data_IF_616298805991
#
_entry.id   IF_616298805991
#
_cell.length_a   1.000
_cell.length_b   1.000
_cell.length_c   1.000
_cell.angle_alpha   90.00
_cell.angle_beta   90.00
_cell.angle_gamma   90.00
#
_symmetry.space_group_name_H-M   'P 1'
#
loop_
_entity.id
_entity.type
_entity.pdbx_description
1 polymer ?
2 non-polymer ?
3 non-polymer ?
4 water ?
#
# COMPACT_ATOMS: atom_id res chain seq x y z
N UNK A 9 17.64 29.54 25.11
CA UNK A 9 16.94 28.38 24.47
C UNK A 9 17.42 27.06 25.06
N UNK A 10 18.74 26.96 25.29
CA UNK A 10 19.30 25.78 25.93
C UNK A 10 19.05 25.84 27.43
N UNK A 11 18.89 24.68 28.06
CA UNK A 11 18.71 24.62 29.52
C UNK A 11 19.29 23.35 30.11
N UNK A 12 19.48 23.37 31.42
CA UNK A 12 19.95 22.24 32.19
C UNK A 12 18.76 21.29 32.34
N UNK A 14 17.02 17.83 34.04
CA UNK A 14 17.12 16.87 35.13
C UNK A 14 17.38 15.51 34.53
N UNK A 15 17.91 14.59 35.33
CA UNK A 15 18.25 13.24 34.85
C UNK A 15 17.01 12.38 34.69
N UNK A 16 17.15 11.30 33.93
CA UNK A 16 16.11 10.28 33.79
C UNK A 16 15.64 9.84 35.18
N UNK A 17 16.59 9.57 36.07
CA UNK A 17 16.25 9.11 37.41
C UNK A 17 15.44 10.15 38.18
N UNK A 18 15.83 11.40 38.06
CA UNK A 18 15.11 12.47 38.71
C UNK A 18 13.71 12.61 38.13
N UNK A 19 13.57 12.41 36.82
CA UNK A 19 12.24 12.55 36.22
C UNK A 19 11.31 11.44 36.66
N UNK A 20 11.85 10.23 36.87
CA UNK A 20 11.05 9.14 37.46
C UNK A 20 10.38 9.60 38.75
N UNK A 21 11.18 10.19 39.62
CA UNK A 21 10.67 10.74 40.87
C UNK A 21 9.65 11.90 40.71
N UNK A 22 9.89 12.81 39.78
CA UNK A 22 8.95 13.88 39.46
C UNK A 22 7.60 13.28 39.04
N UNK A 23 7.66 12.25 38.18
CA UNK A 23 6.46 11.61 37.67
C UNK A 23 5.68 10.95 38.80
N UNK A 24 6.41 10.30 39.71
CA UNK A 24 5.78 9.67 40.87
C UNK A 24 4.94 10.67 41.65
N UNK A 25 5.53 11.84 41.91
CA UNK A 25 4.85 12.88 42.65
C UNK A 25 3.66 13.47 41.89
N UNK A 26 3.84 13.81 40.61
CA UNK A 26 2.72 14.29 39.81
C UNK A 26 1.59 13.30 39.76
N UNK A 27 1.92 12.02 39.68
CA UNK A 27 0.91 10.97 39.47
C UNK A 27 -0.05 10.93 40.62
N UNK A 28 0.52 10.89 41.83
CA UNK A 28 -0.29 10.82 43.04
C UNK A 28 -1.15 12.10 43.16
N UNK A 29 -0.60 13.26 42.81
CA UNK A 29 -1.39 14.50 42.92
C UNK A 29 -2.52 14.55 41.88
N UNK A 30 -2.23 14.18 40.64
CA UNK A 30 -3.20 14.20 39.56
C UNK A 30 -4.36 13.25 39.85
N UNK A 31 -4.02 12.10 40.40
CA UNK A 31 -4.99 11.03 40.58
C UNK A 31 -6.02 11.37 41.68
N UNK A 32 -5.71 12.37 42.51
CA UNK A 32 -6.65 12.77 43.57
C UNK A 32 -7.94 13.38 43.02
N UNK A 33 -7.87 13.94 41.81
CA UNK A 33 -9.02 14.54 41.12
C UNK A 33 -9.63 13.65 40.05
N UNK A 34 -9.08 12.46 39.88
CA UNK A 34 -9.61 11.50 38.89
C UNK A 34 -10.46 10.40 39.53
N UNK A 35 -11.36 9.83 38.74
CA UNK A 35 -12.06 8.61 39.14
C UNK A 35 -11.45 7.47 38.32
N UNK A 36 -10.78 6.53 39.00
CA UNK A 36 -10.13 5.46 38.23
C UNK A 36 -11.09 4.43 37.67
N UNK A 37 -10.69 3.83 36.54
CA UNK A 37 -11.29 2.60 36.12
C UNK A 37 -10.62 1.49 36.93
N UNK A 38 -11.42 0.71 37.64
CA UNK A 38 -10.91 -0.45 38.34
C UNK A 38 -11.43 -1.74 37.70
N UNK A 39 -11.30 -1.81 36.39
CA UNK A 39 -11.75 -2.92 35.58
C UNK A 39 -10.51 -3.61 35.01
N UNK A 40 -10.17 -4.78 35.58
CA UNK A 40 -8.98 -5.52 35.13
C UNK A 40 -8.91 -5.77 33.62
N UNK A 41 -10.05 -6.02 32.98
CA UNK A 41 -10.11 -6.31 31.54
C UNK A 41 -9.76 -5.07 30.71
N UNK A 42 -10.31 -3.92 31.11
CA UNK A 42 -10.00 -2.62 30.45
C UNK A 42 -8.54 -2.27 30.70
N UNK A 43 -8.09 -2.45 31.94
CA UNK A 43 -6.70 -2.25 32.29
C UNK A 43 -5.76 -3.09 31.44
N UNK A 44 -6.11 -4.38 31.27
CA UNK A 44 -5.30 -5.35 30.55
C UNK A 44 -5.18 -5.00 29.07
N UNK A 45 -6.28 -4.53 28.51
CA UNK A 45 -6.32 -4.17 27.12
C UNK A 45 -5.46 -2.93 26.84
N UNK A 46 -5.66 -1.87 27.63
CA UNK A 46 -4.85 -0.66 27.43
C UNK A 46 -3.35 -0.95 27.61
N UNK A 47 -3.01 -1.67 28.69
CA UNK A 47 -1.64 -2.17 28.90
C UNK A 47 -1.02 -2.88 27.67
N UNK A 48 -1.82 -3.70 27.00
CA UNK A 48 -1.39 -4.47 25.85
C UNK A 48 -1.04 -3.58 24.66
N UNK A 49 -1.96 -2.70 24.29
CA UNK A 49 -1.76 -1.76 23.19
C UNK A 49 -0.57 -0.85 23.51
N UNK A 50 -0.48 -0.38 24.75
CA UNK A 50 0.65 0.47 25.16
C UNK A 50 1.99 -0.24 25.02
N UNK A 51 2.07 -1.47 25.56
CA UNK A 51 3.28 -2.33 25.46
C UNK A 51 3.67 -2.57 23.99
N UNK A 52 2.67 -2.81 23.14
CA UNK A 52 2.90 -3.03 21.72
C UNK A 52 3.50 -1.81 21.04
N UNK A 53 2.99 -0.63 21.38
CA UNK A 53 3.54 0.61 20.84
C UNK A 53 4.95 0.89 21.35
N UNK A 54 5.20 0.59 22.61
CA UNK A 54 6.51 0.83 23.22
C UNK A 54 7.58 -0.01 22.55
N UNK A 55 7.18 -1.18 22.05
CA UNK A 55 8.15 -2.02 21.37
C UNK A 55 8.66 -1.34 20.08
N UNK A 56 7.85 -0.43 19.52
CA UNK A 56 8.20 0.37 18.34
C UNK A 56 8.92 1.69 18.60
N UNK A 57 9.03 2.08 19.88
CA UNK A 57 9.60 3.37 20.22
C UNK A 57 11.10 3.31 20.24
N UNK A 58 11.71 4.50 20.12
CA UNK A 58 13.18 4.59 20.03
C UNK A 58 13.91 4.36 21.34
N UNK A 59 13.29 4.69 22.46
CA UNK A 59 13.93 4.53 23.76
C UNK A 59 12.84 4.35 24.77
N UNK A 60 12.96 3.29 25.56
CA UNK A 60 12.02 3.07 26.65
C UNK A 60 12.85 3.20 27.92
N UNK A 61 12.80 4.37 28.54
CA UNK A 61 13.72 4.71 29.65
C UNK A 61 13.04 4.84 31.00
N UNK A 62 11.76 4.47 31.04
CA UNK A 62 10.93 4.45 32.22
C UNK A 62 10.16 3.15 32.22
N UNK A 63 9.65 2.77 33.40
CA UNK A 63 8.69 1.69 33.51
C UNK A 63 7.36 2.34 33.24
N UNK A 64 6.93 2.27 31.99
CA UNK A 64 5.72 2.96 31.55
C UNK A 64 4.50 2.35 32.21
N UNK A 65 3.61 3.23 32.65
CA UNK A 65 2.34 2.84 33.26
C UNK A 65 1.23 3.55 32.50
N UNK A 66 0.22 2.77 32.12
CA UNK A 66 -0.97 3.27 31.43
C UNK A 66 -2.12 3.23 32.41
N UNK A 67 -2.75 4.39 32.60
CA UNK A 67 -3.85 4.49 33.57
C UNK A 67 -5.09 4.88 32.79
N UNK A 68 -6.16 4.13 32.97
CA UNK A 68 -7.44 4.48 32.38
C UNK A 68 -8.26 5.20 33.44
N UNK A 69 -8.77 6.37 33.07
CA UNK A 69 -9.51 7.22 33.98
C UNK A 69 -10.96 7.45 33.47
N UNK A 70 -11.92 7.46 34.40
CA UNK A 70 -13.33 7.61 34.05
C UNK A 70 -13.60 9.08 33.80
N UNK A 71 -13.64 9.45 32.52
CA UNK A 71 -13.83 10.82 32.11
C UNK A 71 -14.31 10.83 30.69
N UNK A 72 -15.50 11.41 30.47
CA UNK A 72 -16.11 11.38 29.15
C UNK A 72 -15.45 12.29 28.11
N UNK A 73 -14.56 13.17 28.55
CA UNK A 73 -13.85 14.01 27.60
C UNK A 73 -12.84 13.15 26.83
N UNK A 74 -12.66 13.49 25.57
CA UNK A 74 -11.75 12.76 24.68
C UNK A 74 -10.32 13.27 24.91
N UNK A 75 -9.54 12.52 25.68
CA UNK A 75 -8.16 12.91 25.96
C UNK A 75 -7.30 11.72 26.35
N UNK A 76 -6.01 11.89 26.14
CA UNK A 76 -4.93 11.07 26.69
C UNK A 76 -3.77 12.03 26.91
N UNK A 77 -2.98 11.81 27.94
CA UNK A 77 -1.86 12.69 28.19
C UNK A 77 -0.77 11.95 28.94
N UNK A 78 0.47 12.17 28.52
CA UNK A 78 1.63 11.69 29.26
C UNK A 78 2.07 12.74 30.24
N UNK A 79 2.44 12.30 31.44
CA UNK A 79 3.10 13.18 32.43
C UNK A 79 4.57 12.79 32.50
N UNK A 80 5.40 13.58 33.19
CA UNK A 80 6.81 13.18 33.26
C UNK A 80 6.97 11.77 33.79
N UNK A 81 8.01 11.07 33.34
CA UNK A 81 8.36 9.78 33.93
C UNK A 81 7.62 8.59 33.38
N UNK A 82 7.04 8.75 32.18
CA UNK A 82 6.49 7.58 31.46
C UNK A 82 5.11 7.09 31.88
N UNK A 83 4.31 7.99 32.44
CA UNK A 83 2.96 7.66 32.91
C UNK A 83 1.97 8.30 31.95
N UNK A 84 1.10 7.48 31.37
CA UNK A 84 0.20 7.94 30.34
C UNK A 84 -1.21 7.67 30.82
N UNK A 85 -2.03 8.73 30.83
CA UNK A 85 -3.43 8.64 31.21
C UNK A 85 -4.32 8.60 30.01
N UNK A 86 -5.31 7.72 30.06
CA UNK A 86 -6.19 7.49 28.93
C UNK A 86 -7.64 7.63 29.39
N UNK A 87 -8.37 8.60 28.86
CA UNK A 87 -9.78 8.80 29.24
C UNK A 87 -10.68 7.76 28.63
N UNK A 88 -11.66 7.31 29.42
CA UNK A 88 -12.68 6.41 28.87
C UNK A 88 -13.35 7.05 27.66
N UNK A 89 -13.55 8.37 27.71
CA UNK A 89 -14.11 9.11 26.57
C UNK A 89 -13.34 8.91 25.26
N UNK A 90 -12.00 8.80 25.34
CA UNK A 90 -11.19 8.53 24.13
C UNK A 90 -11.44 7.14 23.57
N UNK A 91 -11.48 6.15 24.46
CA UNK A 91 -11.74 4.75 24.07
C UNK A 91 -13.10 4.61 23.42
N UNK A 92 -14.08 5.33 23.95
CA UNK A 92 -15.45 5.28 23.42
C UNK A 92 -15.60 6.01 22.08
N UNK A 93 -14.79 7.04 21.88
CA UNK A 93 -14.81 7.83 20.64
C UNK A 93 -14.09 7.16 19.46
N UNK A 94 -13.01 6.44 19.77
CA UNK A 94 -12.25 5.73 18.76
C UNK A 94 -13.15 4.70 18.04
N UNK A 95 -13.06 4.66 16.72
CA UNK A 95 -13.80 3.65 15.96
C UNK A 95 -13.15 2.26 15.92
N UNK A 96 -11.84 2.21 16.17
CA UNK A 96 -11.06 0.99 16.05
C UNK A 96 -9.74 1.13 16.83
N UNK A 97 -9.08 0.01 17.04
CA UNK A 97 -7.82 -0.02 17.79
C UNK A 97 -6.73 0.85 17.14
N UNK A 98 -6.77 0.98 15.81
CA UNK A 98 -5.76 1.76 15.10
C UNK A 98 -5.84 3.25 15.47
N UNK A 99 -7.05 3.79 15.48
CA UNK A 99 -7.30 5.17 15.95
C UNK A 99 -6.82 5.37 17.38
N UNK A 100 -7.20 4.44 18.26
CA UNK A 100 -6.78 4.50 19.66
C UNK A 100 -5.25 4.54 19.68
N UNK A 101 -4.62 3.61 18.95
CA UNK A 101 -3.17 3.50 19.01
C UNK A 101 -2.46 4.76 18.51
N UNK A 102 -3.00 5.38 17.45
CA UNK A 102 -2.49 6.63 16.90
C UNK A 102 -2.38 7.71 17.96
N UNK A 103 -3.45 7.90 18.72
CA UNK A 103 -3.44 8.86 19.82
C UNK A 103 -2.39 8.46 20.85
N UNK A 104 -2.39 7.18 21.25
CA UNK A 104 -1.42 6.72 22.25
C UNK A 104 0.02 6.84 21.79
N UNK A 105 0.27 6.63 20.51
CA UNK A 105 1.62 6.68 19.98
C UNK A 105 2.16 8.11 20.02
N UNK A 106 1.29 9.08 19.75
CA UNK A 106 1.70 10.48 19.86
C UNK A 106 2.10 10.77 21.32
N UNK A 107 1.26 10.38 22.28
CA UNK A 107 1.53 10.67 23.71
C UNK A 107 2.75 9.93 24.24
N UNK A 108 2.87 8.66 23.88
CA UNK A 108 4.07 7.92 24.24
C UNK A 108 5.31 8.65 23.76
N UNK A 109 5.25 9.22 22.56
CA UNK A 109 6.44 9.91 22.06
C UNK A 109 6.74 11.25 22.69
N UNK A 110 5.72 11.95 23.18
CA UNK A 110 5.99 13.05 24.10
C UNK A 110 6.81 12.55 25.31
N UNK A 111 6.49 11.37 25.83
CA UNK A 111 7.23 10.82 26.97
C UNK A 111 8.65 10.41 26.57
N UNK A 112 8.75 9.75 25.41
CA UNK A 112 10.04 9.27 24.94
C UNK A 112 11.02 10.43 24.80
N UNK A 113 10.55 11.50 24.17
CA UNK A 113 11.35 12.69 23.91
C UNK A 113 11.47 13.65 25.13
N UNK A 114 10.83 13.30 26.25
CA UNK A 114 10.86 14.08 27.50
C UNK A 114 10.29 15.47 27.31
N UNK A 115 9.23 15.60 26.52
CA UNK A 115 8.72 16.95 26.20
C UNK A 115 8.15 17.71 27.40
N UNK A 116 7.50 16.98 28.28
CA UNK A 116 6.86 17.59 29.46
C UNK A 116 7.90 18.27 30.30
N UNK A 117 8.98 17.54 30.59
CA UNK A 117 10.01 18.08 31.49
C UNK A 117 10.80 19.15 30.74
N UNK A 118 10.97 18.99 29.43
CA UNK A 118 11.67 20.03 28.66
C UNK A 118 10.89 21.35 28.66
N UNK A 119 9.59 21.27 28.37
CA UNK A 119 8.72 22.43 28.33
C UNK A 119 8.67 23.08 29.71
N UNK A 121 10.91 22.98 32.02
CA UNK A 121 12.22 23.58 32.32
C UNK A 121 12.40 24.89 31.54
N UNK A 122 11.96 24.93 30.29
CA UNK A 122 12.05 26.19 29.52
C UNK A 122 11.17 27.31 30.10
N UNK A 123 10.03 26.91 30.64
CA UNK A 123 9.07 27.87 31.15
C UNK A 123 9.53 28.37 32.50
N UNK A 124 9.78 27.44 33.42
CA UNK A 124 9.94 27.76 34.85
C UNK A 124 11.38 27.86 35.29
N UNK A 125 12.28 27.20 34.56
CA UNK A 125 13.68 27.14 34.95
C UNK A 125 14.08 25.87 35.68
N UNK A 126 15.36 25.53 35.60
CA UNK A 126 15.85 24.32 36.21
C UNK A 126 15.67 24.26 37.74
N UNK A 127 15.92 25.38 38.42
CA UNK A 127 15.79 25.35 39.87
C UNK A 127 14.40 24.97 40.34
N UNK A 128 13.36 25.51 39.68
CA UNK A 128 11.97 25.16 40.05
C UNK A 128 11.73 23.68 39.77
N UNK A 129 12.18 23.20 38.61
CA UNK A 129 11.91 21.80 38.27
C UNK A 129 12.64 20.86 39.21
N UNK A 130 13.90 21.16 39.50
CA UNK A 130 14.65 20.38 40.49
C UNK A 130 13.96 20.41 41.85
N UNK A 131 13.42 21.56 42.24
CA UNK A 131 12.66 21.67 43.51
C UNK A 131 11.40 20.80 43.55
N UNK A 132 10.72 20.67 42.41
CA UNK A 132 9.61 19.73 42.32
C UNK A 132 10.11 18.30 42.57
N UNK A 133 11.25 17.96 41.96
CA UNK A 133 11.87 16.65 42.09
C UNK A 133 12.13 16.31 43.56
N UNK A 134 12.64 17.29 44.29
CA UNK A 134 13.05 17.06 45.68
C UNK A 134 11.90 17.28 46.65
N UNK A 135 10.82 17.92 46.20
CA UNK A 135 9.69 18.19 47.08
C UNK A 135 9.90 19.35 48.05
N UNK A 136 10.62 20.36 47.61
CA UNK A 136 10.89 21.54 48.43
C UNK A 136 9.60 22.24 48.84
N UNK A 139 3.83 21.84 47.90
CA UNK A 139 2.62 22.53 47.47
C UNK A 139 2.74 23.20 46.10
N UNK A 141 4.25 21.61 43.70
CA UNK A 141 3.94 20.44 42.86
C UNK A 141 2.44 20.30 42.65
N UNK A 142 1.66 20.58 43.69
CA UNK A 142 0.19 20.59 43.58
C UNK A 142 -0.34 21.70 42.67
N UNK A 143 0.29 22.87 42.69
CA UNK A 143 -0.17 23.96 41.82
C UNK A 143 0.00 23.59 40.35
N UNK A 144 1.14 22.97 40.06
CA UNK A 144 1.51 22.62 38.70
C UNK A 144 0.72 21.42 38.12
N UNK A 145 0.44 20.43 38.97
CA UNK A 145 -0.39 19.30 38.59
C UNK A 145 -1.71 19.76 38.02
N UNK A 146 -2.44 20.57 38.78
CA UNK A 146 -3.69 21.15 38.32
C UNK A 146 -3.56 21.96 37.05
N UNK A 147 -2.56 22.84 37.00
CA UNK A 147 -2.45 23.77 35.88
C UNK A 147 -2.04 23.10 34.57
N UNK A 148 -1.13 22.14 34.66
CA UNK A 148 -0.65 21.44 33.46
C UNK A 148 -1.50 20.22 33.04
N UNK A 149 -2.11 19.55 34.02
CA UNK A 149 -2.74 18.24 33.77
C UNK A 149 -4.22 18.07 34.22
N UNK A 150 -4.82 19.10 34.81
CA UNK A 150 -6.25 19.05 35.22
C UNK A 150 -7.25 19.25 34.10
N UNK A 151 -8.54 19.28 34.44
CA UNK A 151 -9.63 19.29 33.44
C UNK A 151 -9.76 20.59 32.62
N UNK A 152 -9.10 21.65 33.09
CA UNK A 152 -9.05 22.90 32.34
C UNK A 152 -7.60 23.25 32.10
N UNK A 153 -6.73 22.39 32.59
CA UNK A 153 -5.29 22.57 32.50
C UNK A 153 -4.72 22.30 31.13
N UNK A 156 0.94 22.85 27.19
CA UNK A 156 0.94 23.10 25.75
C UNK A 156 2.36 22.99 25.20
N UNK A 157 2.49 22.23 24.12
CA UNK A 157 3.79 21.94 23.55
C UNK A 157 4.08 22.84 22.36
N UNK A 158 5.34 23.23 22.24
CA UNK A 158 5.80 24.02 21.11
C UNK A 158 5.51 23.28 19.82
N UNK A 159 5.45 24.06 18.75
CA UNK A 159 5.32 23.52 17.42
C UNK A 159 6.39 22.45 17.13
N UNK A 160 7.62 22.70 17.60
CA UNK A 160 8.71 21.76 17.36
C UNK A 160 8.48 20.40 18.03
N UNK A 161 8.00 20.45 19.27
CA UNK A 161 7.75 19.22 20.03
C UNK A 161 6.58 18.44 19.42
N UNK A 162 5.54 19.16 19.00
CA UNK A 162 4.42 18.52 18.30
C UNK A 162 4.87 17.80 17.05
N UNK A 163 5.73 18.47 16.28
CA UNK A 163 6.25 17.85 15.06
C UNK A 163 7.07 16.61 15.38
N UNK A 164 7.87 16.70 16.45
CA UNK A 164 8.68 15.54 16.86
C UNK A 164 7.80 14.37 17.27
N UNK A 165 6.80 14.64 18.09
CA UNK A 165 5.87 13.62 18.55
C UNK A 165 5.10 13.00 17.36
N UNK A 166 4.73 13.83 16.38
CA UNK A 166 4.07 13.35 15.17
C UNK A 166 4.98 12.43 14.37
N UNK A 167 6.19 12.90 14.12
CA UNK A 167 7.19 12.16 13.35
C UNK A 167 7.48 10.81 13.98
N UNK A 168 7.73 10.83 15.28
CA UNK A 168 8.03 9.61 16.00
C UNK A 168 6.82 8.71 16.09
N UNK A 169 5.64 9.32 16.19
CA UNK A 169 4.42 8.53 16.29
C UNK A 169 4.17 7.74 15.03
N UNK A 170 4.43 8.34 13.87
CA UNK A 170 4.26 7.61 12.59
C UNK A 170 5.22 6.39 12.57
N UNK A 171 6.47 6.62 12.96
CA UNK A 171 7.46 5.54 13.01
C UNK A 171 7.05 4.45 14.01
N UNK A 172 6.59 4.87 15.18
CA UNK A 172 6.16 3.95 16.22
C UNK A 172 5.03 3.07 15.74
N UNK A 174 4.21 2.43 12.65
CA UNK A 174 4.66 1.57 11.55
C UNK A 174 5.39 0.35 12.10
N UNK A 175 6.31 0.59 13.03
CA UNK A 175 7.08 -0.50 13.63
C UNK A 175 6.21 -1.48 14.41
N UNK A 176 5.18 -0.96 15.05
CA UNK A 176 4.23 -1.78 15.83
C UNK A 176 3.18 -2.47 14.94
N UNK A 177 3.25 -2.23 13.63
CA UNK A 177 2.36 -2.87 12.65
C UNK A 177 0.97 -2.30 12.56
N UNK A 178 0.79 -1.07 13.05
CA UNK A 178 -0.46 -0.35 12.89
C UNK A 178 -0.34 0.59 11.71
N UNK A 179 -1.44 0.77 11.00
CA UNK A 179 -1.53 1.78 9.96
C UNK A 179 -1.25 3.16 10.57
N UNK A 180 -0.17 3.83 10.13
CA UNK A 180 0.18 5.13 10.72
C UNK A 180 -0.80 6.27 10.44
N UNK A 181 -1.82 6.01 9.64
CA UNK A 181 -2.88 6.98 9.39
C UNK A 181 -3.88 7.07 10.55
N UNK A 182 -3.66 6.24 11.55
CA UNK A 182 -4.57 6.13 12.69
C UNK A 182 -4.92 7.44 13.34
N UNK A 183 -3.92 8.28 13.63
CA UNK A 183 -4.19 9.53 14.33
C UNK A 183 -5.03 10.50 13.49
N UNK A 184 -4.63 10.71 12.23
CA UNK A 184 -5.37 11.64 11.38
C UNK A 184 -6.79 11.12 11.08
N UNK A 185 -6.94 9.80 10.97
CA UNK A 185 -8.26 9.20 10.78
C UNK A 185 -9.15 9.50 11.98
N UNK A 186 -8.59 9.35 13.17
CA UNK A 186 -9.29 9.67 14.42
C UNK A 186 -9.78 11.12 14.42
N UNK A 187 -8.89 12.03 14.04
CA UNK A 187 -9.22 13.44 13.92
C UNK A 187 -10.36 13.69 12.94
N UNK A 188 -10.31 13.05 11.77
CA UNK A 188 -11.39 13.21 10.78
C UNK A 188 -12.76 12.78 11.33
N UNK A 189 -12.78 11.60 11.95
CA UNK A 189 -13.99 11.10 12.62
C UNK A 189 -14.49 12.08 13.67
N UNK A 190 -13.59 12.60 14.50
CA UNK A 190 -13.95 13.61 15.49
C UNK A 190 -14.65 14.82 14.87
N UNK A 191 -14.14 15.27 13.72
CA UNK A 191 -14.73 16.40 12.98
C UNK A 191 -15.92 16.00 12.07
N UNK A 192 -16.38 14.76 12.21
CA UNK A 192 -17.50 14.24 11.42
C UNK A 192 -18.53 13.57 12.32
N UNK A 207 -4.56 20.10 24.67
CA UNK A 207 -4.37 20.94 23.49
C UNK A 207 -3.14 20.51 22.68
N UNK A 208 -3.39 19.65 21.69
CA UNK A 208 -2.40 19.29 20.68
C UNK A 208 -3.00 19.73 19.35
N UNK A 209 -2.81 21.01 19.00
CA UNK A 209 -3.52 21.63 17.86
C UNK A 209 -3.17 20.93 16.54
N UNK A 210 -4.17 20.41 15.82
CA UNK A 210 -3.91 19.80 14.50
C UNK A 210 -3.98 20.81 13.34
N UNK A 211 -2.83 21.44 13.12
CA UNK A 211 -2.65 22.51 12.16
C UNK A 211 -2.46 21.98 10.74
N UNK A 212 -2.59 22.86 9.75
CA UNK A 212 -2.23 22.55 8.35
C UNK A 212 -0.84 21.92 8.25
N UNK A 213 0.13 22.51 8.94
CA UNK A 213 1.50 22.02 8.95
C UNK A 213 1.59 20.58 9.43
N UNK A 214 0.93 20.27 10.56
CA UNK A 214 0.98 18.92 11.10
C UNK A 214 0.38 17.90 10.14
N UNK A 215 -0.74 18.24 9.50
CA UNK A 215 -1.35 17.34 8.51
C UNK A 215 -0.41 17.04 7.35
N UNK A 216 0.18 18.10 6.80
CA UNK A 216 1.12 18.00 5.70
C UNK A 216 2.34 17.16 6.10
N UNK A 217 2.87 17.39 7.31
CA UNK A 217 4.06 16.68 7.74
C UNK A 217 3.76 15.20 7.97
N UNK A 218 2.59 14.92 8.54
CA UNK A 218 2.22 13.54 8.82
C UNK A 218 1.97 12.80 7.51
N UNK A 219 1.26 13.44 6.59
CA UNK A 219 0.99 12.82 5.28
C UNK A 219 2.29 12.47 4.56
N UNK A 220 3.26 13.39 4.61
CA UNK A 220 4.56 13.18 3.97
C UNK A 220 5.29 12.00 4.58
N UNK A 221 5.32 11.92 5.91
CA UNK A 221 5.96 10.79 6.59
C UNK A 221 5.37 9.44 6.20
N UNK A 222 4.04 9.37 6.18
CA UNK A 222 3.29 8.18 5.79
C UNK A 222 3.56 7.84 4.33
N UNK A 223 3.69 8.86 3.49
CA UNK A 223 3.91 8.67 2.05
C UNK A 223 5.25 7.99 1.78
N UNK A 224 6.20 8.14 2.71
CA UNK A 224 7.54 7.59 2.52
C UNK A 224 7.67 6.11 2.88
N UNK A 225 6.60 5.53 3.43
CA UNK A 225 6.59 4.12 3.86
C UNK A 225 6.08 3.19 2.77
N UNK A 226 6.55 1.93 2.75
CA UNK A 226 6.11 0.97 1.73
C UNK A 226 4.61 0.65 1.86
N UNK A 227 3.86 0.79 0.75
CA UNK A 227 2.42 0.47 0.77
C UNK A 227 2.23 -0.97 1.19
N UNK A 228 1.29 -1.21 2.09
CA UNK A 228 1.03 -2.54 2.64
C UNK A 228 -0.34 -2.59 3.30
N UNK A 229 -0.88 -3.80 3.43
CA UNK A 229 -2.16 -4.01 4.09
C UNK A 229 -1.93 -4.19 5.57
N UNK A 230 -2.57 -3.34 6.37
CA UNK A 230 -2.44 -3.45 7.81
C UNK A 230 -3.52 -4.36 8.39
N UNK A 231 -3.07 -5.45 9.00
CA UNK A 231 -3.96 -6.43 9.61
C UNK A 231 -4.29 -6.09 11.04
N UNK A 232 -5.57 -6.16 11.38
CA UNK A 232 -6.06 -5.88 12.71
C UNK A 232 -6.98 -6.98 13.19
N UNK A 233 -6.96 -7.23 14.49
CA UNK A 233 -7.95 -8.07 15.14
C UNK A 233 -8.72 -7.23 16.14
N UNK A 234 -9.91 -6.81 15.74
CA UNK A 234 -10.70 -5.84 16.50
C UNK A 234 -11.54 -6.48 17.60
N UNK A 235 -11.37 -7.78 17.76
CA UNK A 235 -12.04 -8.55 18.82
C UNK A 235 -11.99 -7.83 20.17
N UNK A 236 -10.78 -7.64 20.69
CA UNK A 236 -10.61 -7.11 22.05
C UNK A 236 -11.11 -5.67 22.14
N UNK A 237 -10.79 -4.86 21.13
CA UNK A 237 -11.20 -3.46 21.12
C UNK A 237 -12.71 -3.32 21.24
N UNK A 238 -13.42 -4.08 20.41
CA UNK A 238 -14.87 -3.99 20.41
C UNK A 238 -15.48 -4.47 21.72
N UNK A 239 -14.89 -5.50 22.31
CA UNK A 239 -15.29 -6.00 23.62
C UNK A 239 -15.14 -4.89 24.68
N UNK A 240 -13.92 -4.36 24.81
CA UNK A 240 -13.64 -3.27 25.75
C UNK A 240 -14.50 -2.03 25.54
N UNK A 241 -14.64 -1.56 24.29
CA UNK A 241 -15.48 -0.40 24.00
C UNK A 241 -16.93 -0.68 24.44
N UNK A 242 -17.40 -1.89 24.14
CA UNK A 242 -18.74 -2.35 24.54
C UNK A 242 -18.97 -2.22 26.02
N UNK A 243 -18.01 -2.72 26.81
CA UNK A 243 -18.05 -2.64 28.26
C UNK A 243 -18.06 -1.20 28.79
N UNK A 244 -17.31 -0.32 28.12
CA UNK A 244 -17.24 1.08 28.57
C UNK A 244 -18.49 1.90 28.29
N UNK A 245 -19.16 1.61 27.17
CA UNK A 245 -20.43 2.27 26.88
C UNK A 245 -21.54 1.82 27.84
N UNK A 246 -21.32 0.72 28.56
CA UNK A 246 -22.25 0.26 29.62
C UNK A 246 -22.19 1.13 30.87
N UNK A 247 -21.07 1.85 31.04
CA UNK A 247 -20.89 2.72 32.20
C UNK A 247 -21.53 4.08 31.94
N UNK B 9 -23.63 -20.98 -20.29
CA UNK B 9 -22.14 -21.03 -20.33
C UNK B 9 -21.64 -21.10 -21.77
N UNK B 10 -22.29 -21.94 -22.57
CA UNK B 10 -21.97 -22.04 -23.98
C UNK B 10 -22.53 -20.86 -24.73
N UNK B 11 -21.85 -20.47 -25.82
CA UNK B 11 -22.33 -19.39 -26.67
C UNK B 11 -21.94 -19.63 -28.11
N UNK B 12 -22.60 -18.91 -29.01
CA UNK B 12 -22.31 -18.90 -30.43
C UNK B 12 -21.06 -18.04 -30.63
N UNK B 14 -18.32 -16.05 -33.15
CA UNK B 14 -18.14 -15.54 -34.50
C UNK B 14 -16.97 -16.28 -35.13
N UNK B 15 -16.91 -16.29 -36.46
CA UNK B 15 -15.86 -16.99 -37.17
C UNK B 15 -14.54 -16.25 -37.08
N UNK B 16 -13.46 -16.98 -37.37
CA UNK B 16 -12.14 -16.39 -37.49
C UNK B 16 -12.16 -15.18 -38.44
N UNK B 17 -12.82 -15.36 -39.60
CA UNK B 17 -12.85 -14.30 -40.60
C UNK B 17 -13.57 -13.09 -40.07
N UNK B 18 -14.66 -13.33 -39.33
CA UNK B 18 -15.39 -12.24 -38.72
C UNK B 18 -14.55 -11.54 -37.67
N UNK B 19 -13.78 -12.31 -36.90
CA UNK B 19 -12.96 -11.71 -35.87
C UNK B 19 -11.86 -10.84 -36.46
N UNK B 20 -11.30 -11.24 -37.61
CA UNK B 20 -10.34 -10.39 -38.34
C UNK B 20 -10.92 -8.99 -38.54
N UNK B 21 -12.16 -8.96 -39.01
CA UNK B 21 -12.83 -7.69 -39.26
C UNK B 21 -13.09 -6.88 -37.99
N UNK B 22 -13.52 -7.54 -36.92
CA UNK B 22 -13.74 -6.91 -35.63
C UNK B 22 -12.45 -6.25 -35.13
N UNK B 23 -11.33 -6.96 -35.28
CA UNK B 23 -10.03 -6.48 -34.84
C UNK B 23 -9.61 -5.25 -35.65
N UNK B 24 -9.91 -5.28 -36.95
CA UNK B 24 -9.62 -4.13 -37.82
C UNK B 24 -10.31 -2.88 -37.26
N UNK B 25 -11.59 -3.00 -36.94
CA UNK B 25 -12.35 -1.90 -36.42
C UNK B 25 -11.81 -1.45 -35.07
N UNK B 26 -11.56 -2.40 -34.17
CA UNK B 26 -11.06 -2.03 -32.86
C UNK B 26 -9.71 -1.31 -32.98
N UNK B 27 -8.86 -1.78 -33.89
CA UNK B 27 -7.48 -1.26 -34.02
C UNK B 27 -7.50 0.21 -34.36
N UNK B 28 -8.32 0.55 -35.35
CA UNK B 28 -8.40 1.94 -35.81
C UNK B 28 -8.97 2.82 -34.67
N UNK B 29 -9.95 2.33 -33.94
CA UNK B 29 -10.53 3.11 -32.85
C UNK B 29 -9.55 3.31 -31.69
N UNK B 30 -8.88 2.23 -31.27
CA UNK B 30 -7.94 2.28 -30.15
C UNK B 30 -6.78 3.23 -30.46
N UNK B 31 -6.33 3.19 -31.69
CA UNK B 31 -5.13 3.93 -32.08
C UNK B 31 -5.36 5.45 -32.11
N UNK B 32 -6.63 5.87 -32.13
CA UNK B 32 -6.93 7.31 -32.11
C UNK B 32 -6.47 7.98 -30.82
N UNK B 33 -6.37 7.22 -29.73
CA UNK B 33 -5.96 7.72 -28.42
C UNK B 33 -4.53 7.34 -28.03
N UNK B 34 -3.82 6.69 -28.95
CA UNK B 34 -2.43 6.32 -28.73
C UNK B 34 -1.45 7.22 -29.49
N UNK B 35 -0.25 7.34 -28.96
CA UNK B 35 0.86 7.96 -29.68
C UNK B 35 1.73 6.84 -30.19
N UNK B 36 1.74 6.62 -31.53
CA UNK B 36 2.55 5.52 -32.06
C UNK B 36 4.04 5.75 -31.98
N UNK B 37 4.80 4.67 -31.85
CA UNK B 37 6.23 4.72 -32.09
C UNK B 37 6.40 4.66 -33.61
N UNK B 38 7.07 5.67 -34.15
CA UNK B 38 7.33 5.76 -35.58
C UNK B 38 8.74 5.24 -35.96
N UNK B 39 9.35 4.49 -35.05
CA UNK B 39 10.77 4.12 -35.11
C UNK B 39 11.00 2.71 -35.68
N UNK B 40 11.48 2.63 -36.95
CA UNK B 40 11.64 1.35 -37.66
C UNK B 40 12.49 0.29 -36.93
N UNK B 41 13.52 0.71 -36.20
CA UNK B 41 14.39 -0.22 -35.47
C UNK B 41 13.65 -0.90 -34.32
N UNK B 42 12.90 -0.10 -33.56
CA UNK B 42 12.06 -0.62 -32.47
C UNK B 42 10.95 -1.49 -33.04
N UNK B 43 10.39 -1.05 -34.16
CA UNK B 43 9.35 -1.83 -34.85
C UNK B 43 9.87 -3.20 -35.24
N UNK B 44 11.06 -3.24 -35.83
CA UNK B 44 11.67 -4.46 -36.35
C UNK B 44 12.02 -5.43 -35.23
N UNK B 45 12.45 -4.88 -34.10
CA UNK B 45 12.80 -5.69 -32.95
C UNK B 45 11.57 -6.36 -32.35
N UNK B 46 10.52 -5.59 -32.05
CA UNK B 46 9.31 -6.20 -31.49
C UNK B 46 8.69 -7.21 -32.47
N UNK B 47 8.62 -6.85 -33.76
CA UNK B 47 8.20 -7.77 -34.81
C UNK B 47 8.94 -9.12 -34.79
N UNK B 48 10.26 -9.05 -34.58
CA UNK B 48 11.11 -10.24 -34.59
C UNK B 48 10.80 -11.17 -33.42
N UNK B 49 10.77 -10.60 -32.20
CA UNK B 49 10.45 -11.37 -31.01
C UNK B 49 9.05 -11.94 -31.11
N UNK B 50 8.09 -11.13 -31.57
CA UNK B 50 6.70 -11.61 -31.79
C UNK B 50 6.62 -12.79 -32.71
N UNK B 51 7.23 -12.68 -33.89
CA UNK B 51 7.33 -13.74 -34.90
C UNK B 51 7.99 -15.01 -34.34
N UNK B 52 9.06 -14.84 -33.54
CA UNK B 52 9.71 -15.96 -32.88
C UNK B 52 8.77 -16.72 -31.96
N UNK B 53 7.98 -15.98 -31.19
CA UNK B 53 7.04 -16.60 -30.27
C UNK B 53 5.93 -17.30 -31.04
N UNK B 54 5.47 -16.66 -32.11
CA UNK B 54 4.37 -17.21 -32.90
C UNK B 54 4.74 -18.57 -33.47
N UNK B 55 6.03 -18.76 -33.75
CA UNK B 55 6.47 -20.04 -34.28
C UNK B 55 6.29 -21.17 -33.25
N UNK B 56 6.22 -20.82 -31.95
CA UNK B 56 5.97 -21.80 -30.87
C UNK B 56 4.50 -21.96 -30.47
N UNK B 57 3.62 -21.18 -31.09
CA UNK B 57 2.21 -21.19 -30.73
C UNK B 57 1.48 -22.33 -31.43
N UNK B 58 0.34 -22.70 -30.87
CA UNK B 58 -0.39 -23.86 -31.39
C UNK B 58 -1.16 -23.60 -32.68
N UNK B 59 -1.60 -22.37 -32.87
CA UNK B 59 -2.36 -22.02 -34.07
C UNK B 59 -2.14 -20.57 -34.35
N UNK B 60 -1.75 -20.27 -35.57
CA UNK B 60 -1.59 -18.89 -35.99
C UNK B 60 -2.64 -18.63 -37.08
N UNK B 61 -3.78 -18.08 -36.67
CA UNK B 61 -4.97 -18.02 -37.52
C UNK B 61 -5.30 -16.61 -38.01
N UNK B 62 -4.41 -15.67 -37.68
CA UNK B 62 -4.50 -14.28 -38.10
C UNK B 62 -3.14 -13.85 -38.61
N UNK B 63 -3.10 -12.76 -39.37
CA UNK B 63 -1.84 -12.12 -39.71
C UNK B 63 -1.56 -11.21 -38.54
N UNK B 64 -0.76 -11.72 -37.60
CA UNK B 64 -0.49 -10.99 -36.36
C UNK B 64 0.29 -9.73 -36.64
N UNK B 65 -0.09 -8.68 -35.93
CA UNK B 65 0.58 -7.38 -36.04
C UNK B 65 0.92 -6.95 -34.64
N UNK B 66 2.17 -6.51 -34.45
CA UNK B 66 2.66 -6.00 -33.17
C UNK B 66 2.82 -4.49 -33.30
N UNK B 67 2.18 -3.76 -32.40
CA UNK B 67 2.22 -2.29 -32.44
C UNK B 67 2.90 -1.83 -31.17
N UNK B 68 3.95 -1.02 -31.31
CA UNK B 68 4.58 -0.40 -30.15
C UNK B 68 3.99 0.99 -30.00
N UNK B 69 3.52 1.29 -28.79
CA UNK B 69 2.89 2.58 -28.49
C UNK B 69 3.67 3.34 -27.41
N UNK B 70 3.76 4.66 -27.56
CA UNK B 70 4.48 5.51 -26.60
C UNK B 70 3.61 5.72 -25.38
N UNK B 71 3.92 5.00 -24.30
CA UNK B 71 3.13 5.05 -23.08
C UNK B 71 3.99 4.47 -21.99
N UNK B 72 4.30 5.28 -20.98
CA UNK B 72 5.18 4.85 -19.89
C UNK B 72 4.61 3.80 -18.95
N UNK B 73 3.31 3.55 -19.02
CA UNK B 73 2.72 2.48 -18.22
C UNK B 73 3.19 1.10 -18.73
N UNK B 74 3.36 0.19 -17.81
CA UNK B 74 3.82 -1.16 -18.12
C UNK B 74 2.61 -2.00 -18.54
N UNK B 75 2.46 -2.19 -19.85
CA UNK B 75 1.37 -2.99 -20.36
C UNK B 75 1.67 -3.54 -21.75
N UNK B 76 1.00 -4.63 -22.06
CA UNK B 76 0.85 -5.12 -23.41
C UNK B 76 -0.53 -5.75 -23.44
N UNK B 77 -1.19 -5.71 -24.58
CA UNK B 77 -2.51 -6.30 -24.66
C UNK B 77 -2.84 -6.71 -26.07
N UNK B 78 -3.49 -7.86 -26.20
CA UNK B 78 -3.99 -8.30 -27.48
C UNK B 78 -5.44 -7.88 -27.60
N UNK B 79 -5.81 -7.46 -28.80
CA UNK B 79 -7.22 -7.21 -29.14
C UNK B 79 -7.66 -8.34 -30.07
N UNK B 80 -8.98 -8.44 -30.34
CA UNK B 80 -9.43 -9.47 -31.29
C UNK B 80 -8.67 -9.40 -32.61
N UNK B 81 -8.49 -10.53 -33.26
CA UNK B 81 -7.92 -10.55 -34.60
C UNK B 81 -6.41 -10.51 -34.67
N UNK B 82 -5.74 -10.82 -33.57
CA UNK B 82 -4.26 -11.02 -33.64
C UNK B 82 -3.40 -9.77 -33.62
N UNK B 83 -3.93 -8.68 -33.08
CA UNK B 83 -3.19 -7.43 -32.99
C UNK B 83 -2.77 -7.27 -31.54
N UNK B 84 -1.46 -7.11 -31.34
CA UNK B 84 -0.92 -7.05 -29.99
C UNK B 84 -0.24 -5.73 -29.83
N UNK B 85 -0.66 -4.98 -28.82
CA UNK B 85 -0.06 -3.68 -28.49
C UNK B 85 0.93 -3.81 -27.37
N UNK B 86 2.06 -3.11 -27.51
CA UNK B 86 3.15 -3.22 -26.58
C UNK B 86 3.57 -1.82 -26.16
N UNK B 87 3.47 -1.49 -24.88
CA UNK B 87 3.87 -0.16 -24.39
C UNK B 87 5.36 0.02 -24.29
N UNK B 88 5.85 1.20 -24.64
CA UNK B 88 7.27 1.50 -24.44
C UNK B 88 7.66 1.28 -22.97
N UNK B 89 6.76 1.66 -22.05
CA UNK B 89 6.91 1.37 -20.62
C UNK B 89 7.27 -0.08 -20.30
N UNK B 90 6.70 -1.04 -21.03
CA UNK B 90 7.01 -2.47 -20.83
C UNK B 90 8.44 -2.81 -21.25
N UNK B 91 8.83 -2.30 -22.41
CA UNK B 91 10.15 -2.54 -22.96
C UNK B 91 11.23 -1.95 -22.05
N UNK B 92 10.93 -0.78 -21.48
CA UNK B 92 11.87 -0.10 -20.57
C UNK B 92 11.97 -0.76 -19.20
N UNK B 93 10.88 -1.38 -18.76
CA UNK B 93 10.83 -2.07 -17.46
C UNK B 93 11.47 -3.45 -17.47
N UNK B 94 11.37 -4.13 -18.62
CA UNK B 94 11.95 -5.45 -18.78
C UNK B 94 13.47 -5.37 -18.64
N UNK B 95 14.05 -6.32 -17.90
CA UNK B 95 15.51 -6.36 -17.73
C UNK B 95 16.24 -7.05 -18.88
N UNK B 96 15.52 -7.88 -19.63
CA UNK B 96 16.08 -8.70 -20.69
C UNK B 96 15.00 -9.16 -21.66
N UNK B 97 15.42 -9.70 -22.80
CA UNK B 97 14.48 -10.11 -23.84
C UNK B 97 13.58 -11.25 -23.36
N UNK B 98 14.08 -12.09 -22.45
CA UNK B 98 13.30 -13.22 -21.94
C UNK B 98 12.07 -12.75 -21.15
N UNK B 99 12.25 -11.75 -20.29
CA UNK B 99 11.15 -11.10 -19.57
C UNK B 99 10.12 -10.50 -20.53
N UNK B 100 10.61 -9.72 -21.50
CA UNK B 100 9.72 -9.12 -22.50
C UNK B 100 8.94 -10.26 -23.16
N UNK B 101 9.65 -11.32 -23.56
CA UNK B 101 9.00 -12.37 -24.33
C UNK B 101 7.93 -13.12 -23.52
N UNK B 102 8.19 -13.34 -22.24
CA UNK B 102 7.23 -13.90 -21.26
C UNK B 102 5.91 -13.16 -21.28
N UNK B 103 5.97 -11.84 -21.19
CA UNK B 103 4.78 -11.01 -21.23
C UNK B 103 4.09 -11.17 -22.58
N UNK B 104 4.86 -11.07 -23.67
CA UNK B 104 4.31 -11.19 -25.01
C UNK B 104 3.70 -12.57 -25.26
N UNK B 105 4.32 -13.62 -24.73
CA UNK B 105 3.81 -14.98 -24.95
C UNK B 105 2.46 -15.18 -24.27
N UNK B 106 2.30 -14.59 -23.09
CA UNK B 106 0.99 -14.65 -22.43
C UNK B 106 -0.08 -13.96 -23.32
N UNK B 107 0.23 -12.76 -23.80
CA UNK B 107 -0.74 -12.00 -24.63
C UNK B 107 -1.03 -12.65 -25.96
N UNK B 108 0.00 -13.17 -26.61
CA UNK B 108 -0.20 -13.89 -27.86
C UNK B 108 -1.15 -15.05 -27.62
N UNK B 109 -1.03 -15.73 -26.48
CA UNK B 109 -1.92 -16.88 -26.23
C UNK B 109 -3.35 -16.51 -25.90
N UNK B 110 -3.56 -15.33 -25.31
CA UNK B 110 -4.94 -14.82 -25.29
C UNK B 110 -5.51 -14.68 -26.71
N UNK B 111 -4.68 -14.25 -27.67
CA UNK B 111 -5.11 -14.15 -29.06
C UNK B 111 -5.35 -15.53 -29.66
N UNK B 112 -4.40 -16.45 -29.44
CA UNK B 112 -4.48 -17.77 -30.02
C UNK B 112 -5.78 -18.45 -29.59
N UNK B 113 -6.08 -18.34 -28.31
CA UNK B 113 -7.25 -18.99 -27.72
C UNK B 113 -8.55 -18.19 -27.90
N UNK B 114 -8.47 -17.02 -28.54
CA UNK B 114 -9.61 -16.14 -28.82
C UNK B 114 -10.30 -15.63 -27.56
N UNK B 115 -9.52 -15.33 -26.52
CA UNK B 115 -10.13 -15.02 -25.22
C UNK B 115 -10.93 -13.72 -25.23
N UNK B 116 -10.43 -12.73 -25.96
CA UNK B 116 -11.11 -11.44 -26.03
C UNK B 116 -12.50 -11.57 -26.58
N UNK B 117 -12.61 -12.27 -27.71
CA UNK B 117 -13.92 -12.43 -28.36
C UNK B 117 -14.80 -13.37 -27.54
N UNK B 118 -14.18 -14.38 -26.90
CA UNK B 118 -14.97 -15.26 -26.04
C UNK B 118 -15.58 -14.51 -24.85
N UNK B 119 -14.74 -13.73 -24.17
CA UNK B 119 -15.18 -12.96 -23.02
C UNK B 119 -16.23 -11.94 -23.45
N UNK B 121 -18.31 -12.13 -25.93
CA UNK B 121 -19.56 -12.84 -26.28
C UNK B 121 -20.28 -13.32 -25.03
N UNK B 122 -19.56 -13.85 -24.05
CA UNK B 122 -20.18 -14.24 -22.76
C UNK B 122 -20.83 -13.06 -22.00
N UNK B 123 -20.18 -11.91 -22.06
CA UNK B 123 -20.67 -10.72 -21.37
C UNK B 123 -21.85 -10.13 -22.11
N UNK B 124 -21.68 -9.85 -23.40
CA UNK B 124 -22.62 -9.00 -24.13
C UNK B 124 -23.62 -9.76 -24.96
N UNK B 125 -23.26 -10.99 -25.34
CA UNK B 125 -24.10 -11.79 -26.23
C UNK B 125 -23.65 -11.77 -27.68
N UNK B 126 -24.00 -12.81 -28.41
CA UNK B 126 -23.58 -12.93 -29.79
C UNK B 126 -24.12 -11.83 -30.70
N UNK B 127 -25.39 -11.45 -30.52
CA UNK B 127 -25.94 -10.41 -31.36
C UNK B 127 -25.16 -9.12 -31.31
N UNK B 128 -24.73 -8.71 -30.11
CA UNK B 128 -23.92 -7.48 -29.99
C UNK B 128 -22.57 -7.65 -30.68
N UNK B 129 -21.91 -8.78 -30.44
CA UNK B 129 -20.58 -8.98 -31.03
C UNK B 129 -20.67 -9.03 -32.55
N UNK B 130 -21.66 -9.75 -33.08
CA UNK B 130 -21.86 -9.79 -34.52
C UNK B 130 -22.13 -8.37 -35.07
N UNK B 131 -22.91 -7.58 -34.33
CA UNK B 131 -23.19 -6.18 -34.71
C UNK B 131 -21.92 -5.32 -34.78
N UNK B 132 -21.02 -5.53 -33.84
CA UNK B 132 -19.70 -4.90 -33.88
C UNK B 132 -18.96 -5.29 -35.17
N UNK B 133 -19.00 -6.58 -35.51
CA UNK B 133 -18.37 -7.12 -36.73
C UNK B 133 -18.87 -6.42 -37.99
N UNK B 134 -20.18 -6.24 -38.04
CA UNK B 134 -20.83 -5.68 -39.22
C UNK B 134 -20.87 -4.15 -39.20
N UNK B 135 -20.60 -3.55 -38.05
CA UNK B 135 -20.67 -2.09 -37.93
C UNK B 135 -22.08 -1.54 -37.88
N UNK B 139 -21.43 2.38 -33.95
CA UNK B 139 -20.51 3.08 -33.06
C UNK B 139 -20.57 2.64 -31.59
N UNK B 141 -19.00 0.17 -31.19
CA UNK B 141 -17.60 -0.21 -31.29
C UNK B 141 -16.68 0.78 -30.58
N UNK B 142 -16.95 2.07 -30.77
CA UNK B 142 -16.20 3.12 -30.10
C UNK B 142 -16.35 3.10 -28.58
N UNK B 143 -17.54 2.81 -28.09
CA UNK B 143 -17.77 2.72 -26.63
C UNK B 143 -16.95 1.59 -26.02
N UNK B 144 -16.86 0.48 -26.74
CA UNK B 144 -16.22 -0.72 -26.25
C UNK B 144 -14.69 -0.68 -26.33
N UNK B 145 -14.18 -0.08 -27.38
CA UNK B 145 -12.75 0.19 -27.52
C UNK B 145 -12.20 0.85 -26.28
N UNK B 146 -12.83 1.95 -25.88
CA UNK B 146 -12.45 2.69 -24.68
C UNK B 146 -12.56 1.88 -23.40
N UNK B 147 -13.68 1.19 -23.20
CA UNK B 147 -13.91 0.50 -21.94
C UNK B 147 -13.04 -0.73 -21.77
N UNK B 148 -12.84 -1.48 -22.86
CA UNK B 148 -12.03 -2.70 -22.82
C UNK B 148 -10.52 -2.48 -22.95
N UNK B 149 -10.12 -1.47 -23.75
CA UNK B 149 -8.71 -1.34 -24.15
C UNK B 149 -8.03 0.03 -23.89
N UNK B 150 -8.77 1.01 -23.38
CA UNK B 150 -8.19 2.34 -23.06
C UNK B 150 -7.36 2.41 -21.78
N UNK B 151 -6.90 3.62 -21.43
CA UNK B 151 -5.92 3.83 -20.34
C UNK B 151 -6.47 3.59 -18.92
N UNK B 152 -7.78 3.47 -18.80
CA UNK B 152 -8.40 3.05 -17.55
C UNK B 152 -9.31 1.88 -17.85
N UNK B 153 -9.28 1.48 -19.12
CA UNK B 153 -10.05 0.36 -19.63
C UNK B 153 -9.51 -0.97 -19.17
N UNK B 156 -11.16 -7.83 -18.66
CA UNK B 156 -10.67 -8.72 -17.62
C UNK B 156 -11.07 -10.14 -17.97
N UNK B 157 -10.12 -11.06 -17.81
CA UNK B 157 -10.29 -12.44 -18.20
C UNK B 157 -10.58 -13.33 -17.00
N UNK B 158 -11.43 -14.32 -17.23
CA UNK B 158 -11.75 -15.30 -16.21
C UNK B 158 -10.49 -16.00 -15.74
N UNK B 159 -10.55 -16.54 -14.53
CA UNK B 159 -9.54 -17.42 -14.00
C UNK B 159 -9.12 -18.51 -15.00
N UNK B 160 -10.11 -19.09 -15.69
CA UNK B 160 -9.83 -20.19 -16.61
C UNK B 160 -9.03 -19.72 -17.82
N UNK B 161 -9.35 -18.54 -18.33
CA UNK B 161 -8.65 -18.01 -19.50
C UNK B 161 -7.21 -17.62 -19.13
N UNK B 162 -7.04 -17.03 -17.95
CA UNK B 162 -5.70 -16.76 -17.42
C UNK B 162 -4.86 -18.02 -17.29
N UNK B 163 -5.43 -19.07 -16.73
CA UNK B 163 -4.70 -20.34 -16.61
C UNK B 163 -4.33 -20.87 -17.98
N UNK B 164 -5.26 -20.77 -18.94
CA UNK B 164 -4.98 -21.21 -20.30
C UNK B 164 -3.84 -20.44 -20.95
N UNK B 165 -3.92 -19.12 -20.88
CA UNK B 165 -2.86 -18.25 -21.41
C UNK B 165 -1.49 -18.51 -20.74
N UNK B 166 -1.52 -18.76 -19.42
CA UNK B 166 -0.31 -19.11 -18.67
C UNK B 166 0.28 -20.42 -19.18
N UNK B 167 -0.56 -21.45 -19.25
CA UNK B 167 -0.16 -22.78 -19.69
C UNK B 167 0.43 -22.76 -21.09
N UNK B 168 -0.29 -22.15 -22.02
CA UNK B 168 0.18 -22.04 -23.38
C UNK B 168 1.41 -21.17 -23.50
N UNK B 169 1.48 -20.15 -22.63
CA UNK B 169 2.61 -19.25 -22.63
C UNK B 169 3.89 -19.99 -22.27
N UNK B 170 3.80 -20.86 -21.28
CA UNK B 170 4.99 -21.65 -20.89
C UNK B 170 5.44 -22.53 -22.08
N UNK B 171 4.49 -23.19 -22.74
CA UNK B 171 4.81 -24.02 -23.91
C UNK B 171 5.39 -23.19 -25.06
N UNK B 172 4.79 -22.03 -25.31
CA UNK B 172 5.24 -21.17 -26.40
C UNK B 172 6.66 -20.72 -26.15
N UNK B 174 8.90 -22.19 -24.30
CA UNK B 174 9.79 -23.35 -24.36
C UNK B 174 10.10 -23.67 -25.82
N UNK B 175 9.05 -23.75 -26.64
CA UNK B 175 9.22 -24.08 -28.07
C UNK B 175 10.05 -23.05 -28.85
N UNK B 176 9.95 -21.79 -28.44
CA UNK B 176 10.67 -20.66 -29.04
C UNK B 176 12.10 -20.50 -28.47
N UNK B 177 12.47 -21.37 -27.54
CA UNK B 177 13.83 -21.42 -26.97
C UNK B 177 14.12 -20.39 -25.91
N UNK B 178 13.07 -19.81 -25.31
CA UNK B 178 13.23 -18.89 -24.22
C UNK B 178 12.98 -19.60 -22.91
N UNK B 179 13.69 -19.20 -21.86
CA UNK B 179 13.45 -19.72 -20.52
C UNK B 179 12.03 -19.36 -20.12
N UNK B 180 11.15 -20.37 -19.91
CA UNK B 180 9.73 -20.09 -19.60
C UNK B 180 9.48 -19.41 -18.25
N UNK B 181 10.54 -19.20 -17.47
CA UNK B 181 10.44 -18.45 -16.23
C UNK B 181 10.38 -16.94 -16.44
N UNK B 182 10.47 -16.54 -17.71
CA UNK B 182 10.48 -15.12 -18.08
C UNK B 182 9.39 -14.28 -17.48
N UNK B 183 8.13 -14.73 -17.55
CA UNK B 183 7.01 -13.94 -17.05
C UNK B 183 7.07 -13.73 -15.54
N UNK B 184 7.25 -14.82 -14.79
CA UNK B 184 7.35 -14.71 -13.32
C UNK B 184 8.60 -13.93 -12.88
N UNK B 185 9.71 -14.07 -13.62
CA UNK B 185 10.90 -13.26 -13.35
C UNK B 185 10.57 -11.78 -13.49
N UNK B 186 9.84 -11.44 -14.55
CA UNK B 186 9.41 -10.05 -14.81
C UNK B 186 8.56 -9.53 -13.65
N UNK B 187 7.58 -10.33 -13.22
CA UNK B 187 6.75 -9.96 -12.07
C UNK B 187 7.58 -9.74 -10.80
N UNK B 188 8.53 -10.63 -10.52
CA UNK B 188 9.40 -10.45 -9.35
C UNK B 188 10.14 -9.12 -9.36
N UNK B 189 10.75 -8.78 -10.49
CA UNK B 189 11.43 -7.50 -10.60
C UNK B 189 10.50 -6.29 -10.46
N UNK B 190 9.30 -6.37 -11.03
CA UNK B 190 8.31 -5.32 -10.85
C UNK B 190 7.97 -5.12 -9.38
N UNK B 191 7.98 -6.21 -8.61
CA UNK B 191 7.69 -6.15 -7.17
C UNK B 191 8.94 -5.98 -6.29
N UNK B 192 10.07 -5.71 -6.93
CA UNK B 192 11.36 -5.59 -6.26
C UNK B 192 12.14 -4.41 -6.80
N UNK B 207 -6.03 -5.60 -16.24
CA UNK B 207 -5.31 -6.28 -15.18
C UNK B 207 -5.18 -7.78 -15.47
N UNK B 208 -3.96 -8.29 -15.41
CA UNK B 208 -3.72 -9.71 -15.27
C UNK B 208 -3.12 -10.05 -13.91
N UNK B 209 -3.98 -10.22 -12.92
CA UNK B 209 -3.53 -10.52 -11.56
C UNK B 209 -2.67 -11.78 -11.50
N UNK B 210 -1.51 -11.67 -10.87
CA UNK B 210 -0.71 -12.84 -10.53
C UNK B 210 -1.07 -13.38 -9.15
N UNK B 211 -2.00 -14.34 -9.13
CA UNK B 211 -2.46 -14.92 -7.87
C UNK B 211 -1.56 -16.08 -7.44
N UNK B 212 -1.75 -16.55 -6.21
CA UNK B 212 -1.10 -17.76 -5.71
C UNK B 212 -1.28 -18.93 -6.67
N UNK B 213 -2.50 -19.12 -7.14
CA UNK B 213 -2.82 -20.22 -8.06
C UNK B 213 -1.99 -20.13 -9.33
N UNK B 214 -1.91 -18.95 -9.93
CA UNK B 214 -1.19 -18.79 -11.19
C UNK B 214 0.30 -19.09 -10.99
N UNK B 215 0.87 -18.63 -9.89
CA UNK B 215 2.30 -18.90 -9.62
C UNK B 215 2.54 -20.38 -9.49
N UNK B 216 1.69 -21.03 -8.71
CA UNK B 216 1.81 -22.45 -8.48
C UNK B 216 1.64 -23.25 -9.78
N UNK B 217 0.68 -22.86 -10.61
CA UNK B 217 0.44 -23.58 -11.87
C UNK B 217 1.60 -23.38 -12.84
N UNK B 218 2.12 -22.16 -12.89
CA UNK B 218 3.21 -21.85 -13.80
C UNK B 218 4.46 -22.63 -13.34
N UNK B 219 4.73 -22.58 -12.05
CA UNK B 219 5.91 -23.29 -11.52
C UNK B 219 5.87 -24.77 -11.87
N UNK B 220 4.68 -25.38 -11.77
CA UNK B 220 4.49 -26.80 -12.04
C UNK B 220 4.70 -27.11 -13.51
N UNK B 221 4.18 -26.26 -14.39
CA UNK B 221 4.38 -26.42 -15.82
C UNK B 221 5.87 -26.42 -16.17
N UNK B 222 6.57 -25.42 -15.65
CA UNK B 222 8.01 -25.28 -15.85
C UNK B 222 8.78 -26.47 -15.29
N UNK B 223 8.32 -27.00 -14.16
CA UNK B 223 8.98 -28.12 -13.50
C UNK B 223 8.93 -29.38 -14.36
N UNK B 224 7.91 -29.48 -15.21
CA UNK B 224 7.73 -30.65 -16.06
C UNK B 224 8.66 -30.69 -17.30
N UNK B 225 9.32 -29.58 -17.59
CA UNK B 225 10.22 -29.48 -18.74
C UNK B 225 11.64 -29.95 -18.42
N UNK B 226 12.37 -30.48 -19.43
CA UNK B 226 13.76 -30.88 -19.26
C UNK B 226 14.67 -29.71 -18.85
N UNK B 227 15.49 -29.91 -17.80
CA UNK B 227 16.42 -28.86 -17.38
C UNK B 227 17.42 -28.58 -18.50
N UNK B 228 17.63 -27.31 -18.79
CA UNK B 228 18.53 -26.90 -19.86
C UNK B 228 18.94 -25.45 -19.69
N UNK B 229 20.11 -25.12 -20.23
CA UNK B 229 20.54 -23.73 -20.29
C UNK B 229 19.75 -23.08 -21.40
N UNK B 230 19.33 -21.84 -21.16
CA UNK B 230 18.71 -21.07 -22.21
C UNK B 230 19.67 -19.98 -22.65
N UNK B 231 20.08 -20.05 -23.91
CA UNK B 231 21.02 -19.10 -24.48
C UNK B 231 20.33 -17.86 -24.99
N UNK B 232 20.93 -16.72 -24.69
CA UNK B 232 20.41 -15.42 -25.07
C UNK B 232 21.45 -14.59 -25.78
N UNK B 233 21.00 -13.79 -26.75
CA UNK B 233 21.80 -12.72 -27.30
C UNK B 233 21.08 -11.39 -27.05
N UNK B 234 21.54 -10.67 -26.03
CA UNK B 234 20.85 -9.47 -25.56
C UNK B 234 21.27 -8.21 -26.31
N UNK B 235 22.08 -8.39 -27.35
CA UNK B 235 22.56 -7.30 -28.20
C UNK B 235 21.41 -6.39 -28.63
N UNK B 236 20.44 -6.97 -29.35
CA UNK B 236 19.34 -6.20 -29.90
C UNK B 236 18.48 -5.58 -28.79
N UNK B 237 18.18 -6.38 -27.77
CA UNK B 237 17.33 -5.89 -26.69
C UNK B 237 17.93 -4.67 -25.99
N UNK B 238 19.22 -4.77 -25.68
CA UNK B 238 19.86 -3.68 -24.96
C UNK B 238 19.95 -2.42 -25.82
N UNK B 239 20.15 -2.60 -27.11
CA UNK B 239 20.13 -1.48 -28.07
C UNK B 239 18.78 -0.77 -28.06
N UNK B 240 17.71 -1.53 -28.29
CA UNK B 240 16.35 -0.98 -28.33
C UNK B 240 15.95 -0.29 -27.03
N UNK B 241 16.20 -0.93 -25.89
CA UNK B 241 15.87 -0.35 -24.59
C UNK B 241 16.60 0.99 -24.39
N UNK B 242 17.88 0.99 -24.77
CA UNK B 242 18.72 2.20 -24.70
C UNK B 242 18.15 3.33 -25.53
N UNK B 243 17.70 3.01 -26.74
CA UNK B 243 17.05 4.00 -27.61
C UNK B 243 15.75 4.52 -26.99
N UNK B 244 15.01 3.65 -26.32
CA UNK B 244 13.72 4.04 -25.75
C UNK B 244 13.83 4.91 -24.51
N UNK B 245 14.85 4.67 -23.67
CA UNK B 245 15.05 5.51 -22.49
C UNK B 245 15.49 6.93 -22.90
N UNK B 246 15.95 7.08 -24.14
CA UNK B 246 16.32 8.39 -24.71
C UNK B 246 15.11 9.27 -25.02
N UNK B 247 13.94 8.64 -25.20
CA UNK B 247 12.72 9.36 -25.56
C UNK B 247 12.23 10.25 -24.43
#
# INVERSE_FOLDING_TARGET
XATSXTDIKGFNXISIEQEKELGNKFAVEIEKQQQPVNDPEVQRYVDKVGKRLLSGARAVEFDYVFKVVKDDSVNAFAIPGGRVYVHTGLLKAADNETELAGVLAHEINHAVARHGTRQXTQEYGYSLVLSLVLGDNPNXLAQLAGQLFGKAGXXSYSREYENQADFLGVETXYKAGYNPNGLTSFFQKLNAXDGGTQSNVARFFSTHPLTSERIQRVQAEIAKLPPQRYLTDETEFKKIKGRLKLEHHHHHH
XATSXTDIKGFNXISIEQEKELGNKFAVEIEKQQQPVNDPEVQRYVDKVGKRLLSGARAVEFDYVFKVVKDDSVNAFAIPGGRVYVHTGLLKAADNETELAGVLAHEINHAVARHGTRQXTQEYGYSLVLSLVLGDNPNXLAQLAGQLFGKAGXXSYSREYENQADFLGVETXYKAGYNPNGLTSFFQKLNAXDGGTQSNVARFFSTHPLTSERIQRVQAEIAKLPPQRYLTDETEFKKIKGRLKLEHHHHHH
#
